data_IF_544740638800
#
_entry.id   IF_544740638800
#
_cell.length_a   1.000
_cell.length_b   1.000
_cell.length_c   1.000
_cell.angle_alpha   90.00
_cell.angle_beta   90.00
_cell.angle_gamma   90.00
#
_symmetry.space_group_name_H-M   'P 1'
#
loop_
_entity.id
_entity.type
_entity.pdbx_description
1 polymer ?
#
# COMPACT_ATOMS: atom_id res chain seq x y z
N UNK A 1 8.65 -11.02 70.20
CA UNK A 1 9.32 -11.98 70.33
C UNK A 1 10.02 -12.76 69.22
N UNK A 2 11.75 -13.08 69.34
CA UNK A 2 12.73 -13.58 68.10
C UNK A 2 12.58 -14.99 68.05
N UNK A 3 12.60 -15.76 67.23
CA UNK A 3 13.15 -16.84 66.88
C UNK A 3 14.61 -16.62 66.01
N UNK A 4 15.83 -16.71 65.79
CA UNK A 4 16.75 -16.96 65.12
C UNK A 4 16.96 -18.48 65.38
N UNK A 5 17.38 -19.28 64.41
CA UNK A 5 17.91 -20.51 64.55
C UNK A 5 19.29 -20.12 64.05
N UNK A 6 20.18 -20.05 64.85
CA UNK A 6 21.30 -20.23 64.41
C UNK A 6 21.91 -21.94 65.33
N UNK A 7 22.24 -22.78 64.04
CA UNK A 7 23.24 -23.80 64.43
C UNK A 7 24.90 -23.70 63.84
N UNK A 8 25.76 -23.63 65.21
CA UNK A 8 27.61 -23.53 64.90
C UNK A 8 27.62 -25.64 65.11
N UNK A 9 28.26 -25.86 64.18
CA UNK A 9 29.45 -26.53 64.99
C UNK A 9 30.26 -27.71 64.49
N UNK A 10 31.64 -27.77 64.63
CA UNK A 10 32.44 -28.96 64.47
C UNK A 10 33.19 -29.09 63.56
N UNK A 11 34.23 -28.81 62.46
CA UNK A 11 35.51 -29.58 62.24
C UNK A 11 35.69 -30.96 62.50
N UNK A 12 35.78 -31.56 61.53
CA UNK A 12 36.74 -33.16 61.74
C UNK A 12 37.78 -32.56 60.56
N UNK A 13 38.87 -32.51 60.89
CA UNK A 13 40.19 -32.66 59.95
C UNK A 13 40.97 -33.98 59.98
N UNK A 14 40.86 -34.48 58.84
CA UNK A 14 42.01 -35.88 58.77
C UNK A 14 43.09 -35.23 57.71
N UNK A 15 44.00 -35.75 58.14
CA UNK A 15 45.59 -35.65 57.30
C UNK A 15 45.67 -37.19 57.07
N UNK A 16 45.82 -37.93 56.03
CA UNK A 16 45.97 -38.72 55.18
C UNK A 16 46.84 -38.81 53.72
N UNK A 17 48.36 -39.09 53.96
CA UNK A 17 49.54 -39.54 53.28
C UNK A 17 49.42 -39.28 51.62
N UNK A 18 50.57 -38.81 50.95
CA UNK A 18 51.13 -38.73 50.41
C UNK A 18 51.23 -40.39 49.15
N UNK A 19 51.40 -40.49 47.88
CA UNK A 19 51.91 -40.77 47.54
C UNK A 19 52.11 -40.47 45.89
N UNK A 20 53.57 -40.30 45.15
CA UNK A 20 53.76 -39.90 44.22
C UNK A 20 53.52 -40.23 43.12
N UNK A 21 53.72 -39.64 41.67
CA UNK A 21 53.85 -39.68 40.57
C UNK A 21 52.62 -39.94 39.62
N UNK A 22 52.28 -39.37 38.56
CA UNK A 22 52.13 -39.58 37.20
C UNK A 22 52.96 -38.01 36.66
N UNK A 23 53.73 -38.29 35.67
CA UNK A 23 54.06 -36.68 34.30
C UNK A 23 52.94 -37.32 33.77
N UNK A 24 52.09 -36.03 33.57
CA UNK A 24 50.81 -35.83 32.50
C UNK A 24 51.54 -34.38 31.92
N UNK A 25 52.00 -34.31 30.64
CA UNK A 25 52.42 -33.47 29.64
C UNK A 25 51.05 -32.51 29.76
N UNK A 26 51.45 -31.40 30.11
CA UNK A 26 50.81 -29.88 29.38
C UNK A 26 50.90 -29.97 28.11
N UNK A 27 49.69 -30.33 27.50
CA UNK A 27 49.68 -30.18 25.78
C UNK A 27 48.89 -28.81 25.60
N UNK A 28 49.76 -27.63 25.41
CA UNK A 28 49.25 -26.92 25.11
C UNK A 28 48.38 -26.77 23.61
N UNK A 29 47.01 -26.42 24.57
CA UNK A 29 45.64 -26.31 23.62
C UNK A 29 45.96 -24.58 23.76
N UNK A 30 46.47 -24.69 22.58
CA UNK A 30 46.31 -23.19 22.14
C UNK A 30 44.88 -22.77 21.70
N UNK A 31 44.05 -22.65 22.33
CA UNK A 31 42.91 -21.82 22.45
C UNK A 31 43.09 -20.62 21.12
N UNK A 32 42.92 -21.21 20.19
CA UNK A 32 42.92 -20.10 18.81
C UNK A 32 41.32 -19.16 19.74
N UNK A 33 41.86 -18.04 20.07
CA UNK A 33 41.22 -16.85 20.27
C UNK A 33 41.17 -16.35 19.03
N UNK A 34 39.88 -16.80 18.58
CA UNK A 34 39.26 -16.00 17.57
C UNK A 34 39.19 -14.67 17.88
N UNK A 35 40.58 -13.93 17.64
CA UNK A 35 39.78 -12.28 18.08
C UNK A 35 38.78 -12.08 16.69
N UNK A 36 37.50 -11.92 17.29
CA UNK A 36 36.39 -11.60 16.14
C UNK A 36 36.85 -9.74 16.07
N UNK A 37 37.06 -10.13 14.58
CA UNK A 37 37.94 -8.59 14.09
C UNK A 37 36.25 -7.66 14.37
N UNK A 38 36.60 -6.70 15.02
CA UNK A 38 35.78 -5.71 15.13
C UNK A 38 35.28 -5.12 13.62
N UNK A 39 34.66 -5.40 13.07
CA UNK A 39 34.06 -4.74 11.75
C UNK A 39 34.08 -3.22 11.61
N UNK A 40 34.10 -2.93 10.95
CA UNK A 40 33.84 -0.95 10.79
C UNK A 40 33.31 -1.31 9.03
N UNK A 41 32.53 0.09 8.71
CA UNK A 41 32.15 0.66 7.43
C UNK A 41 33.38 0.58 6.55
N UNK A 42 34.39 0.61 7.35
CA UNK A 42 35.70 0.67 6.02
C UNK A 42 36.18 -0.51 5.17
N UNK A 43 35.62 -2.24 6.13
CA UNK A 43 35.46 -2.73 5.68
C UNK A 43 34.45 -3.94 4.30
N UNK A 44 33.74 -2.57 3.93
CA UNK A 44 32.77 -3.00 3.08
C UNK A 44 33.18 -2.60 1.09
N UNK A 45 32.47 -3.00 0.77
CA UNK A 45 33.07 -2.01 -0.68
C UNK A 45 32.43 -1.11 -0.92
N UNK A 46 33.43 -0.02 -0.96
CA UNK A 46 32.83 1.31 -1.63
C UNK A 46 32.53 1.62 -2.49
N UNK A 47 31.20 2.10 -3.14
CA UNK A 47 30.28 2.28 -4.06
C UNK A 47 29.95 4.00 -4.06
N UNK A 48 29.47 4.49 -5.54
CA UNK A 48 28.70 5.57 -5.88
C UNK A 48 27.23 5.15 -4.94
N UNK A 49 26.79 6.33 -4.11
CA UNK A 49 25.66 6.25 -3.36
C UNK A 49 23.98 6.34 -4.22
N UNK A 50 23.07 6.45 -4.19
CA UNK A 50 22.02 6.81 -4.83
C UNK A 50 21.96 8.03 -5.07
N UNK A 51 21.98 8.88 -6.52
CA UNK A 51 21.83 9.96 -6.73
C UNK A 51 20.22 9.89 -6.86
N UNK A 52 19.71 9.16 -7.32
CA UNK A 52 18.17 9.34 -7.64
C UNK A 52 17.16 7.96 -7.33
N UNK A 53 16.54 8.22 -6.58
CA UNK A 53 15.86 7.28 -6.04
C UNK A 53 14.71 6.52 -7.16
N UNK A 54 13.99 7.15 -8.19
CA UNK A 54 13.64 6.77 -8.92
C UNK A 54 14.75 5.36 -9.59
N UNK A 55 15.72 5.44 -9.93
CA UNK A 55 17.17 4.63 -10.51
C UNK A 55 17.09 3.64 -9.42
N UNK A 56 16.48 3.44 -8.16
CA UNK A 56 16.94 1.94 -7.29
C UNK A 56 15.79 1.09 -7.90
N UNK A 57 16.45 -0.27 -7.80
CA UNK A 57 15.63 -1.42 -8.27
C UNK A 57 14.51 -1.65 -7.46
N UNK A 58 14.39 -1.17 -6.52
CA UNK A 58 13.51 -1.41 -5.03
C UNK A 58 13.75 -1.30 -3.83
N UNK A 59 13.17 -0.89 -2.51
CA UNK A 59 13.27 -0.11 -1.51
C UNK A 59 12.56 -1.39 -0.15
N UNK A 60 14.12 -0.66 0.74
CA UNK A 60 13.60 -1.73 1.84
C UNK A 60 12.88 -1.47 2.72
N UNK A 61 11.80 -2.48 3.57
CA UNK A 61 11.49 -1.56 5.00
C UNK A 61 11.51 -2.76 6.52
N UNK A 62 12.24 -2.02 7.00
CA UNK A 62 12.31 -2.79 7.99
C UNK A 62 11.69 -2.58 9.84
N UNK A 63 10.89 -3.30 10.30
CA UNK A 63 10.61 -2.81 11.48
C UNK A 63 11.40 -3.33 12.91
N UNK A 64 12.56 -3.59 12.67
CA UNK A 64 13.84 -3.99 13.77
C UNK A 64 14.34 -2.34 14.13
N UNK A 65 14.51 -2.81 15.48
CA UNK A 65 15.58 -0.97 15.72
C UNK A 65 16.83 -1.08 15.74
N UNK A 66 17.52 -2.35 15.31
CA UNK A 66 19.04 -2.32 14.93
C UNK A 66 18.75 -3.35 13.77
N UNK A 67 19.81 -3.65 12.74
CA UNK A 67 19.83 -4.58 11.48
C UNK A 67 21.07 -4.92 11.59
N UNK A 68 21.64 -6.28 10.49
CA UNK A 68 22.68 -6.37 10.83
C UNK A 68 23.15 -6.92 9.34
N UNK A 69 23.95 -5.33 8.87
CA UNK A 69 25.32 -5.04 7.48
C UNK A 69 26.11 -6.36 7.64
N UNK A 70 25.80 -7.50 6.72
CA UNK A 70 26.92 -8.24 6.04
C UNK A 70 28.30 -7.61 4.54
N UNK A 71 29.35 -8.05 5.18
CA UNK A 71 30.11 -7.70 4.06
C UNK A 71 30.00 -8.68 2.78
N UNK A 72 29.65 -9.61 3.04
CA UNK A 72 29.28 -11.01 1.87
C UNK A 72 28.26 -11.56 2.13
N UNK A 73 27.22 -12.25 1.11
CA UNK A 73 25.86 -12.55 1.34
C UNK A 73 26.09 -14.25 1.69
N UNK A 74 26.24 -14.01 2.81
CA UNK A 74 26.44 -15.31 3.63
C UNK A 74 26.02 -15.06 5.35
N UNK A 75 25.57 -15.82 5.75
CA UNK A 75 25.25 -16.08 7.08
C UNK A 75 26.32 -16.05 8.43
N UNK A 76 27.84 -16.99 8.31
CA UNK A 76 28.60 -17.29 8.55
C UNK A 76 29.83 -15.74 8.33
N UNK A 77 29.54 -14.91 7.43
CA UNK A 77 30.33 -13.55 6.61
C UNK A 77 29.99 -13.04 8.56
N UNK A 78 30.96 -12.00 8.03
CA UNK A 78 31.32 -10.91 9.54
C UNK A 78 30.58 -9.88 9.18
N UNK A 79 29.90 -9.14 9.61
CA UNK A 79 28.89 -8.02 9.88
C UNK A 79 28.97 -7.13 11.41
N UNK A 80 28.38 -5.73 10.92
CA UNK A 80 28.20 -4.90 11.51
C UNK A 80 26.37 -4.50 12.04
N UNK A 81 26.29 -4.51 13.06
CA UNK A 81 25.34 -4.22 13.79
C UNK A 81 24.98 -2.58 13.53
N UNK A 82 24.18 -2.22 13.03
CA UNK A 82 23.91 -0.46 12.47
C UNK A 82 22.62 -0.64 13.26
N UNK A 83 22.17 0.62 13.76
CA UNK A 83 20.90 1.35 14.91
C UNK A 83 20.12 1.72 13.45
N UNK A 84 19.26 1.64 13.52
CA UNK A 84 17.51 1.83 12.94
C UNK A 84 17.65 3.30 12.96
N UNK A 85 17.57 4.31 11.71
CA UNK A 85 17.20 5.76 12.58
C UNK A 85 15.96 6.08 11.15
N UNK A 86 15.04 6.78 11.66
CA UNK A 86 14.31 6.96 10.73
C UNK A 86 14.30 7.67 9.70
N UNK A 87 15.50 8.40 9.68
CA UNK A 87 16.01 8.71 8.31
C UNK A 87 16.95 7.94 7.59
N UNK A 88 17.31 6.81 8.00
CA UNK A 88 17.73 5.78 7.47
C UNK A 88 16.67 5.47 6.24
N UNK A 89 17.00 5.08 4.45
CA UNK A 89 16.53 4.88 3.36
C UNK A 89 17.57 3.69 2.90
N UNK A 90 17.05 2.01 2.41
CA UNK A 90 17.67 1.24 2.40
C UNK A 90 17.31 0.84 1.18
N UNK A 91 18.11 1.38 0.03
CA UNK A 91 17.94 0.89 -1.77
C UNK A 91 18.57 -0.66 -1.49
N UNK A 92 17.17 -1.57 -2.43
CA UNK A 92 17.86 -3.00 -2.46
C UNK A 92 18.59 -2.73 -4.31
N UNK A 93 19.51 -3.34 -4.29
CA UNK A 93 19.74 -3.44 -5.59
C UNK A 93 19.75 -5.11 -6.43
N UNK A 94 20.15 -5.91 -5.44
CA UNK A 94 20.82 -7.40 -5.99
C UNK A 94 19.50 -8.43 -5.11
N UNK A 95 19.59 -9.32 -5.55
CA UNK A 95 18.73 -10.67 -4.35
C UNK A 95 19.31 -12.01 -4.89
N UNK A 96 19.79 -12.22 -3.36
CA UNK A 96 20.71 -13.41 -2.98
C UNK A 96 19.32 -14.56 -2.68
N UNK A 97 19.88 -16.01 -2.08
CA UNK A 97 18.64 -16.77 -1.37
C UNK A 97 18.09 -16.13 -0.28
N UNK A 98 19.24 -15.51 0.59
CA UNK A 98 18.63 -15.09 2.33
C UNK A 98 19.06 -13.56 2.04
N UNK A 99 19.86 -13.11 1.13
CA UNK A 99 20.24 -11.78 1.25
C UNK A 99 19.43 -10.87 0.03
N UNK A 100 19.38 -9.66 0.98
CA UNK A 100 19.69 -8.33 -0.45
C UNK A 100 20.77 -7.60 -0.34
N UNK A 101 21.79 -7.30 -1.28
CA UNK A 101 22.48 -6.09 -1.72
C UNK A 101 21.78 -5.10 -1.35
N UNK A 102 22.48 -3.89 -1.03
CA UNK A 102 21.62 -2.90 -0.55
C UNK A 102 23.11 -1.73 -0.78
N UNK A 103 23.04 -0.39 -1.48
CA UNK A 103 23.49 0.35 -1.34
C UNK A 103 22.95 1.73 0.20
N UNK A 104 24.41 1.92 0.60
CA UNK A 104 23.52 2.20 2.09
C UNK A 104 24.73 4.02 2.35
N UNK A 105 24.11 4.89 2.24
CA UNK A 105 24.59 6.13 2.35
C UNK A 105 25.02 6.55 4.02
N UNK A 106 26.35 6.30 4.11
CA UNK A 106 26.82 6.73 5.69
C UNK A 106 26.71 8.20 5.62
N UNK A 107 26.07 8.59 6.99
CA UNK A 107 25.42 10.32 7.50
C UNK A 107 24.97 10.58 6.52
N UNK A 108 23.91 9.73 5.29
CA UNK A 108 23.49 10.66 4.42
C UNK A 108 24.65 11.08 3.60
N UNK A 109 25.60 11.00 3.04
CA UNK A 109 26.61 10.92 2.20
C UNK A 109 26.59 10.55 0.88
N UNK A 110 26.36 10.32 -0.36
CA UNK A 110 25.89 9.90 -1.21
C UNK A 110 27.31 9.86 -1.76
N UNK A 111 28.91 10.17 -1.72
CA UNK A 111 30.13 9.90 -1.64
C UNK A 111 30.62 8.98 -0.95
N UNK A 112 29.74 8.93 0.18
CA UNK A 112 30.52 8.07 1.40
C UNK A 112 29.40 7.08 1.35
N UNK A 113 29.42 5.79 0.28
CA UNK A 113 28.13 5.21 0.49
C UNK A 113 29.10 3.40 0.27
N UNK A 114 28.54 2.75 0.91
CA UNK A 114 29.18 1.15 0.68
C UNK A 114 27.68 0.18 0.42
N UNK A 115 28.55 -0.84 -0.42
CA UNK A 115 27.81 -1.90 -0.56
C UNK A 115 27.47 -2.95 0.87
N UNK A 116 26.47 -3.13 1.27
CA UNK A 116 26.16 -4.20 2.29
C UNK A 116 25.31 -5.16 1.83
N UNK A 117 25.38 -6.25 2.53
CA UNK A 117 24.06 -7.24 2.61
C UNK A 117 23.31 -7.41 3.62
N UNK A 118 21.96 -7.20 3.65
CA UNK A 118 20.83 -7.40 4.97
C UNK A 118 20.14 -8.89 5.10
N UNK A 119 19.60 -9.23 5.44
CA UNK A 119 18.94 -10.32 5.29
C UNK A 119 17.63 -10.49 5.37
N UNK A 120 16.53 -10.86 4.41
CA UNK A 120 15.33 -11.39 3.75
C UNK A 120 14.64 -11.22 4.99
N UNK A 121 14.95 -12.27 6.26
CA UNK A 121 14.33 -11.97 7.28
C UNK A 121 14.45 -10.98 8.28
N UNK A 122 14.89 -9.85 7.86
CA UNK A 122 14.82 -8.57 8.71
C UNK A 122 14.78 -7.12 8.27
N UNK A 123 13.96 -7.33 6.42
CA UNK A 123 13.77 -7.09 5.86
C UNK A 123 12.96 -7.39 4.99
N UNK A 124 11.65 -6.15 4.56
CA UNK A 124 10.81 -6.54 3.37
C UNK A 124 10.66 -5.95 2.10
N UNK A 125 11.14 -6.36 0.97
CA UNK A 125 11.10 -5.74 -0.34
C UNK A 125 10.13 -4.65 -0.69
N UNK A 126 9.91 -3.28 -1.12
CA UNK A 126 8.60 -2.70 -1.31
C UNK A 126 7.25 -3.46 -2.02
N UNK A 127 7.84 -4.52 -3.04
CA UNK A 127 7.01 -5.35 -3.85
C UNK A 127 6.31 -6.35 -2.62
N UNK A 128 6.66 -6.84 -1.70
CA UNK A 128 6.63 -7.36 -0.96
C UNK A 128 5.49 -6.93 0.31
N UNK A 129 5.26 -5.98 0.36
CA UNK A 129 4.52 -5.06 1.38
C UNK A 129 3.16 -5.59 1.60
N UNK A 130 2.95 -5.71 2.90
CA UNK A 130 1.15 -6.18 3.39
C UNK A 130 0.64 -5.36 3.91
N UNK A 131 -0.81 -5.76 4.57
CA UNK A 131 -1.37 -4.56 5.07
C UNK A 131 -1.35 -4.89 6.98
N UNK A 132 -0.93 -6.12 6.42
CA UNK A 132 -1.01 -6.60 8.13
C UNK A 132 0.01 -6.16 9.30
N UNK A 133 -0.31 -4.90 10.30
CA UNK A 133 -0.17 -4.55 11.36
C UNK A 133 -0.05 -2.96 10.32
N UNK A 134 -0.86 -2.47 10.00
CA UNK A 134 -0.58 -1.16 9.44
C UNK A 134 -2.33 -0.73 9.99
N UNK A 135 -2.35 0.05 10.70
CA UNK A 135 -3.54 1.33 11.07
C UNK A 135 -4.67 1.46 10.27
N UNK A 136 -5.50 0.77 9.75
CA UNK A 136 -6.78 1.06 8.31
C UNK A 136 -7.29 1.64 8.93
N UNK A 137 -7.72 1.50 10.10
CA UNK A 137 -8.68 3.05 10.39
C UNK A 137 -8.20 4.47 10.14
N UNK A 138 -6.82 4.23 10.47
CA UNK A 138 -6.21 5.82 9.97
C UNK A 138 -7.05 6.40 8.67
N UNK A 139 -7.92 7.73 9.26
CA UNK A 139 -8.00 8.96 7.82
C UNK A 139 -7.43 10.38 8.47
N UNK A 140 -7.27 11.00 6.83
CA UNK A 140 -6.36 12.31 7.19
C UNK A 140 -7.52 13.30 7.23
N UNK A 141 -8.64 13.06 7.20
CA UNK A 141 -9.87 13.73 6.63
C UNK A 141 -11.26 13.07 6.24
N UNK A 142 -12.71 13.41 6.84
CA UNK A 142 -13.76 13.21 6.20
C UNK A 142 -14.52 13.96 6.31
N UNK A 143 -15.82 14.19 5.43
CA UNK A 143 -16.87 15.56 5.21
C UNK A 143 -17.82 14.14 5.81
N UNK A 144 -18.88 14.70 6.57
CA UNK A 144 -20.07 13.76 6.38
C UNK A 144 -21.23 14.54 6.79
N UNK A 145 -22.21 14.40 5.77
CA UNK A 145 -23.43 15.19 5.46
C UNK A 145 -23.11 16.87 5.45
N UNK A 146 -21.96 16.96 5.11
CA UNK A 146 -21.64 18.55 4.18
C UNK A 146 -20.66 18.72 5.85
N UNK A 147 -20.41 18.54 6.61
CA UNK A 147 -19.40 18.53 7.68
C UNK A 147 -18.42 18.04 7.21
N UNK A 148 -17.23 18.92 7.44
CA UNK A 148 -16.17 18.83 7.12
C UNK A 148 -15.33 18.46 8.93
N UNK A 149 -14.69 17.69 8.67
CA UNK A 149 -13.75 16.72 10.13
C UNK A 149 -12.30 17.27 10.05
N UNK A 150 -11.64 17.56 10.04
CA UNK A 150 -10.00 17.41 10.28
C UNK A 150 -9.48 17.70 11.50
N UNK A 151 -9.82 16.59 12.56
CA UNK A 151 -9.79 16.86 13.70
C UNK A 151 -9.65 14.94 13.98
N UNK A 152 -10.84 14.83 13.60
CA UNK A 152 -10.78 12.94 13.89
C UNK A 152 -9.83 12.06 12.65
N UNK A 153 -8.98 11.78 13.21
CA UNK A 153 -8.11 10.74 12.27
C UNK A 153 -8.85 9.28 12.37
N UNK A 154 -9.66 8.68 12.65
CA UNK A 154 -10.38 7.49 12.48
C UNK A 154 -11.81 7.35 12.03
N UNK A 155 -11.56 6.57 10.77
CA UNK A 155 -12.74 5.96 10.24
C UNK A 155 -13.76 5.00 11.30
N UNK A 156 -13.82 5.01 12.09
CA UNK A 156 -14.73 4.37 13.34
C UNK A 156 -15.71 5.13 13.88
N UNK A 157 -15.68 6.22 13.29
CA UNK A 157 -17.07 7.11 13.47
C UNK A 157 -17.73 6.65 12.68
N UNK A 158 -17.72 5.97 11.43
CA UNK A 158 -18.64 5.98 9.92
C UNK A 158 -18.71 4.38 9.85
N UNK A 159 -17.74 3.61 10.75
CA UNK A 159 -17.48 2.50 10.03
C UNK A 159 -16.12 1.43 10.53
N UNK A 160 -16.75 0.18 10.36
CA UNK A 160 -15.40 -1.00 10.50
C UNK A 160 -14.51 -0.67 8.71
N UNK A 161 -12.67 -1.20 8.89
CA UNK A 161 -12.76 -1.85 7.94
C UNK A 161 -11.19 -2.98 8.39
N UNK A 162 -11.11 -3.98 7.12
CA UNK A 162 -10.17 -5.06 7.73
C UNK A 162 -9.27 -5.30 6.41
N UNK A 163 -8.78 -5.59 6.67
CA UNK A 163 -8.08 -6.59 5.53
C UNK A 163 -8.57 -7.70 5.48
N UNK A 164 -8.69 -8.44 4.59
CA UNK A 164 -9.55 -9.91 4.42
C UNK A 164 -8.76 -10.30 3.53
N UNK A 165 -8.66 -12.04 3.54
CA UNK A 165 -8.00 -13.08 2.67
C UNK A 165 -8.67 -12.41 1.00
N UNK A 166 -7.83 -13.11 0.10
CA UNK A 166 -8.34 -13.06 -1.53
C UNK A 166 -9.77 -14.53 -1.73
N UNK A 167 -9.31 -15.27 -0.95
CA UNK A 167 -10.68 -16.16 -0.38
C UNK A 167 -11.90 -15.58 -0.55
N UNK A 168 -11.98 -14.85 0.56
CA UNK A 168 -12.94 -14.05 1.01
C UNK A 168 -13.76 -12.85 0.02
N UNK A 169 -12.55 -12.56 -0.27
CA UNK A 169 -13.03 -11.42 -1.21
C UNK A 169 -13.64 -11.95 -2.92
N UNK A 170 -12.94 -13.18 -3.33
CA UNK A 170 -13.49 -13.77 -4.43
C UNK A 170 -14.71 -14.45 -3.99
N UNK A 171 -15.04 -14.69 -2.73
CA UNK A 171 -16.57 -15.67 -2.47
C UNK A 171 -17.39 -14.41 -2.51
N UNK A 172 -17.06 -13.53 -1.61
CA UNK A 172 -17.98 -11.78 -1.56
C UNK A 172 -18.44 -11.40 -3.19
N UNK A 173 -17.58 -11.51 -4.34
CA UNK A 173 -17.48 -10.70 -5.42
C UNK A 173 -18.84 -11.58 -6.00
N UNK A 174 -19.35 -13.13 -5.89
CA UNK A 174 -20.51 -13.96 -6.70
C UNK A 174 -21.62 -13.23 -6.25
N UNK A 175 -21.73 -12.74 -4.78
CA UNK A 175 -22.75 -11.87 -4.34
C UNK A 175 -23.04 -9.75 -4.50
N UNK A 176 -22.14 -9.73 -5.29
CA UNK A 176 -22.07 -8.19 -5.39
C UNK A 176 -23.33 -7.75 -5.80
N UNK A 177 -23.35 -6.89 -5.47
CA UNK A 177 -25.05 -5.75 -6.13
C UNK A 177 -24.20 -4.32 -6.49
N UNK A 178 -25.39 -3.70 -7.01
CA UNK A 178 -25.09 -2.56 -7.96
C UNK A 178 -25.41 -2.99 -9.38
N UNK A 179 -25.60 -1.88 -10.45
CA UNK A 179 -25.55 -2.09 -11.37
C UNK A 179 -24.43 -1.85 -12.15
N UNK A 180 -24.07 -2.99 -13.38
CA UNK A 180 -23.04 -3.03 -14.33
C UNK A 180 -23.52 -1.59 -15.62
N UNK A 181 -22.13 -1.12 -15.97
CA UNK A 181 -22.63 -0.07 -17.21
C UNK A 181 -22.35 -0.86 -18.13
N UNK A 182 -23.70 -0.95 -18.92
CA UNK A 182 -23.90 -1.89 -20.25
C UNK A 182 -23.30 -1.03 -21.53
N UNK A 183 -22.90 -1.96 -22.48
CA UNK A 183 -22.44 -1.05 -23.83
C UNK A 183 -23.85 -0.64 -24.33
N UNK A 184 -23.90 0.71 -24.64
CA UNK A 184 -24.63 1.45 -25.87
C UNK A 184 -24.46 1.06 -27.12
N UNK A 185 -24.94 0.12 -28.26
CA UNK A 185 -24.36 -0.48 -29.79
C UNK A 185 -24.30 0.96 -30.50
N UNK A 186 -25.64 1.98 -29.93
CA UNK A 186 -25.80 3.26 -30.47
C UNK A 186 -24.06 4.22 -30.48
N UNK A 187 -23.98 4.27 -29.42
CA UNK A 187 -22.96 5.05 -28.89
C UNK A 187 -21.38 4.27 -30.18
N UNK A 188 -20.89 4.85 -30.77
CA UNK A 188 -19.78 4.66 -31.59
C UNK A 188 -18.85 5.65 -31.65
N UNK A 189 -17.33 5.32 -32.03
CA UNK A 189 -16.35 6.19 -32.18
C UNK A 189 -16.12 6.59 -33.51
N UNK A 190 -16.59 7.54 -34.26
CA UNK A 190 -16.09 7.91 -35.79
C UNK A 190 -15.47 9.25 -35.79
N UNK A 191 -14.76 8.91 -36.76
CA UNK A 191 -13.89 10.67 -37.07
C UNK A 191 -13.26 10.76 -35.85
N UNK A 192 -12.61 10.36 -34.52
CA UNK A 192 -11.97 10.70 -33.24
C UNK A 192 -12.78 11.15 -32.34
N UNK A 193 -14.35 10.90 -32.82
CA UNK A 193 -15.55 11.75 -32.18
C UNK A 193 -16.48 10.52 -31.48
N UNK A 194 -17.04 10.87 -30.05
CA UNK A 194 -18.22 9.84 -29.52
C UNK A 194 -19.64 10.03 -30.64
N UNK A 195 -20.15 9.45 -31.21
CA UNK A 195 -21.37 9.37 -31.96
C UNK A 195 -22.45 8.48 -31.69
N UNK A 196 -23.26 9.38 -30.63
CA UNK A 196 -24.82 8.88 -31.16
C UNK A 196 -25.44 8.27 -32.27
N UNK A 197 -25.66 7.62 -32.65
CA UNK A 197 -26.97 7.42 -33.86
C UNK A 197 -28.47 6.44 -33.13
N UNK A 198 -29.57 7.04 -33.34
CA UNK A 198 -30.56 6.55 -33.72
C UNK A 198 -31.57 7.20 -34.35
N UNK A 199 -32.33 6.15 -35.02
CA UNK A 199 -33.44 6.27 -35.93
C UNK A 199 -33.44 7.23 -36.49
N UNK A 200 -32.11 7.83 -37.48
CA UNK A 200 -31.42 8.77 -38.32
C UNK A 200 -31.22 10.15 -37.84
N UNK A 201 -31.21 10.37 -35.86
CA UNK A 201 -30.88 11.46 -35.12
C UNK A 201 -29.12 10.71 -34.71
N UNK A 202 -28.20 11.71 -35.20
CA UNK A 202 -27.32 11.75 -35.33
C UNK A 202 -26.21 12.98 -34.33
N UNK A 203 -26.14 12.16 -33.49
CA UNK A 203 -25.63 13.61 -32.26
C UNK A 203 -24.13 13.36 -31.86
N UNK A 204 -23.34 14.28 -31.84
CA UNK A 204 -21.61 14.52 -31.28
C UNK A 204 -21.90 14.50 -30.16
N UNK A 205 -21.48 13.73 -29.08
CA UNK A 205 -20.75 13.42 -27.45
C UNK A 205 -20.07 14.79 -27.16
N UNK A 206 -20.41 16.36 -26.63
CA UNK A 206 -19.40 16.94 -26.20
C UNK A 206 -18.48 16.55 -25.07
N UNK A 207 -17.66 16.00 -25.23
CA UNK A 207 -16.44 15.89 -24.05
C UNK A 207 -16.53 16.78 -23.33
N UNK A 208 -16.12 16.81 -21.96
CA UNK A 208 -15.05 17.56 -20.42
C UNK A 208 -13.90 17.86 -21.37
N UNK A 209 -13.55 19.57 -21.43
CA UNK A 209 -12.98 19.78 -21.60
C UNK A 209 -11.65 19.18 -22.96
N UNK A 210 -12.02 19.79 -23.95
CA UNK A 210 -11.12 19.92 -25.44
C UNK A 210 -9.34 21.05 -24.20
N UNK A 211 -8.82 20.44 -24.02
CA UNK A 211 -7.40 20.41 -23.69
C UNK A 211 -6.67 20.28 -24.72
N UNK A 212 -6.57 20.47 -25.76
CA UNK A 212 -5.09 20.35 -26.41
C UNK A 212 -3.69 20.30 -26.06
N UNK A 213 -3.41 19.04 -25.09
CA UNK A 213 -2.24 19.37 -24.48
C UNK A 213 -0.89 18.89 -25.59
N UNK A 214 0.04 19.24 -25.50
CA UNK A 214 1.43 19.80 -26.12
C UNK A 214 1.37 18.10 -26.99
N UNK A 215 1.01 16.97 -26.32
CA UNK A 215 1.12 15.07 -26.63
C UNK A 215 0.00 15.20 -27.41
N UNK A 216 -1.13 16.05 -28.03
CA UNK A 216 -2.23 15.14 -28.54
C UNK A 216 -3.63 15.78 -27.91
N UNK A 217 -4.95 15.53 -28.28
CA UNK A 217 -6.41 15.06 -27.89
C UNK A 217 -6.16 14.29 -26.53
N UNK A 218 -6.79 14.83 -25.83
CA UNK A 218 -7.40 14.11 -24.39
C UNK A 218 -8.40 12.86 -25.21
N UNK A 219 -7.79 11.36 -24.65
CA UNK A 219 -8.24 10.05 -25.26
C UNK A 219 -9.97 9.97 -24.08
N UNK A 220 -10.75 10.19 -24.47
CA UNK A 220 -11.92 9.35 -23.94
C UNK A 220 -12.05 7.96 -23.93
N UNK A 221 -12.52 7.71 -23.06
CA UNK A 221 -12.91 5.90 -23.62
C UNK A 221 -14.40 5.64 -23.04
N UNK A 222 -15.12 5.05 -24.21
CA UNK A 222 -16.70 4.62 -23.71
C UNK A 222 -16.70 4.08 -22.65
N UNK A 223 -17.11 3.56 -21.30
CA UNK A 223 -17.03 2.90 -20.99
C UNK A 223 -18.21 1.82 -20.78
N UNK A 224 -19.53 2.79 -20.65
CA UNK A 224 -21.18 2.14 -20.96
C UNK A 224 -21.78 3.02 -20.51
N UNK A 225 -23.33 2.55 -20.26
CA UNK A 225 -24.55 3.54 -20.28
C UNK A 225 -24.54 2.71 -18.59
N UNK A 226 -25.41 3.47 -18.17
CA UNK A 226 -25.73 3.11 -16.71
C UNK A 226 -27.18 3.35 -16.59
N UNK A 227 -27.68 1.90 -16.63
CA UNK A 227 -29.44 1.85 -16.62
C UNK A 227 -29.97 2.77 -15.88
N UNK A 228 -29.91 3.12 -14.26
CA UNK A 228 -30.48 3.52 -13.30
C UNK A 228 -30.63 5.15 -13.60
N UNK A 229 -28.74 5.74 -13.70
CA UNK A 229 -29.52 7.41 -13.96
C UNK A 229 -29.42 7.55 -15.48
N UNK A 230 -29.85 6.79 -16.40
CA UNK A 230 -30.05 6.90 -17.65
C UNK A 230 -28.60 7.78 -18.64
N UNK A 231 -27.66 7.35 -18.18
CA UNK A 231 -26.60 8.26 -18.50
C UNK A 231 -25.49 7.42 -19.36
N UNK A 232 -24.57 7.90 -20.46
CA UNK A 232 -23.50 7.57 -20.91
C UNK A 232 -22.24 7.36 -19.94
N UNK A 233 -21.64 6.91 -19.96
CA UNK A 233 -20.06 6.57 -18.57
C UNK A 233 -19.22 6.99 -19.86
N UNK A 234 -18.19 7.61 -19.56
CA UNK A 234 -16.57 7.99 -20.47
C UNK A 234 -15.73 8.09 -19.51
N UNK A 235 -14.35 7.50 -19.31
CA UNK A 235 -13.21 7.30 -18.94
C UNK A 235 -12.70 8.36 -19.70
N UNK A 236 -12.28 9.39 -18.57
CA UNK A 236 -11.35 10.57 -19.27
C UNK A 236 -9.77 10.43 -19.08
N UNK A 237 -9.19 10.10 -20.12
CA UNK A 237 -7.31 10.03 -19.73
C UNK A 237 -6.66 10.92 -19.94
N UNK A 238 -5.69 11.60 -19.43
CA UNK A 238 -5.09 12.78 -19.39
C UNK A 238 -3.38 12.04 -19.15
N UNK A 239 -2.60 12.78 -20.46
CA UNK A 239 -1.41 12.23 -20.51
C UNK A 239 -0.73 12.61 -19.10
N UNK A 240 -1.23 13.81 -18.25
CA UNK A 240 -0.33 14.65 -17.05
C UNK A 240 -1.20 13.93 -15.87
N UNK A 241 -1.84 13.11 -16.06
CA UNK A 241 -2.57 12.89 -13.95
C UNK A 241 -2.45 11.63 -14.23
N UNK A 242 -2.05 10.62 -13.06
CA UNK A 242 -2.73 9.23 -12.72
C UNK A 242 -3.88 9.38 -12.77
N UNK A 243 -4.58 10.33 -11.99
CA UNK A 243 -6.22 10.11 -11.57
C UNK A 243 -7.05 9.81 -12.82
N UNK A 244 -7.64 8.85 -12.58
CA UNK A 244 -8.82 8.31 -13.62
C UNK A 244 -9.98 9.18 -13.18
N UNK A 245 -10.54 9.85 -14.04
CA UNK A 245 -11.96 10.77 -14.14
C UNK A 245 -12.84 10.12 -14.74
N UNK A 246 -13.93 10.07 -14.62
CA UNK A 246 -15.18 9.82 -14.81
C UNK A 246 -16.61 10.60 -15.43
N UNK A 247 -16.93 10.77 -16.38
CA UNK A 247 -17.65 11.35 -16.76
C UNK A 247 -19.19 11.00 -17.39
N UNK A 248 -20.12 11.69 -16.94
CA UNK A 248 -21.50 11.32 -17.02
C UNK A 248 -22.22 12.15 -18.14
N UNK A 249 -22.80 11.52 -18.92
CA UNK A 249 -23.26 11.97 -20.42
C UNK A 249 -25.21 11.89 -20.57
N UNK A 250 -25.35 12.80 -21.10
CA UNK A 250 -27.06 12.73 -21.32
C UNK A 250 -26.78 12.73 -22.51
N UNK A 251 -27.48 11.59 -23.22
CA UNK A 251 -27.97 12.13 -24.88
C UNK A 251 -28.04 13.45 -25.62
N UNK A 252 -29.05 13.36 -24.74
CA UNK A 252 -30.27 14.55 -25.40
C UNK A 252 -30.37 16.14 -24.93
N UNK A 253 -29.03 15.91 -24.12
CA UNK A 253 -28.80 18.06 -23.26
C UNK A 253 -27.04 17.96 -23.36
N UNK A 254 -26.88 18.77 -23.22
CA UNK A 254 -25.59 19.03 -22.59
C UNK A 254 -25.07 18.75 -21.45
N UNK A 255 -23.26 17.95 -21.79
CA UNK A 255 -22.57 17.49 -20.42
C UNK A 255 -23.50 18.10 -19.28
N UNK A 256 -23.76 16.44 -18.10
CA UNK A 256 -23.69 16.91 -16.95
C UNK A 256 -22.73 16.82 -15.73
N UNK A 257 -21.55 17.89 -16.21
CA UNK A 257 -20.72 17.84 -15.22
C UNK A 257 -20.66 17.73 -13.91
N UNK A 258 -21.95 18.21 -13.53
CA UNK A 258 -22.12 18.01 -11.52
C UNK A 258 -22.13 16.82 -11.43
N UNK A 259 -21.78 15.66 -12.30
CA UNK A 259 -22.34 14.07 -11.81
C UNK A 259 -20.95 13.46 -11.89
N UNK A 260 -19.59 13.69 -12.45
CA UNK A 260 -18.61 13.05 -12.53
C UNK A 260 -18.06 12.26 -11.41
N UNK A 261 -17.04 11.36 -10.96
CA UNK A 261 -16.24 10.65 -10.13
C UNK A 261 -14.97 10.68 -10.50
N UNK A 262 -14.03 10.81 -9.67
CA UNK A 262 -12.76 10.42 -9.38
C UNK A 262 -12.53 8.73 -9.07
N UNK A 263 -12.59 8.21 -10.29
CA UNK A 263 -12.75 6.61 -9.87
C UNK A 263 -13.58 5.86 -10.52
N UNK A 264 -13.58 4.20 -10.84
CA UNK A 264 -14.89 3.72 -11.59
C UNK A 264 -16.19 3.68 -10.42
N UNK A 265 -17.28 4.13 -11.19
CA UNK A 265 -18.48 4.41 -10.21
C UNK A 265 -18.80 3.15 -10.10
N UNK A 266 -19.31 3.25 -8.39
CA UNK A 266 -20.36 1.92 -8.33
C UNK A 266 -21.40 2.59 -8.06
N UNK A 267 -22.27 1.95 -8.71
CA UNK A 267 -23.65 3.10 -8.61
C UNK A 267 -24.85 1.88 -8.04
N UNK A 268 -25.31 2.04 -6.86
CA UNK A 268 -26.12 1.32 -6.02
C UNK A 268 -27.39 1.65 -5.90
N UNK A 269 -28.53 1.37 -7.38
CA UNK A 269 -29.70 1.73 -7.29
C UNK A 269 -31.00 1.74 -6.36
N UNK A 270 -30.63 0.74 -5.36
CA UNK A 270 -31.48 0.71 -4.04
C UNK A 270 -31.39 1.91 -3.05
N UNK A 271 -29.89 2.27 -2.76
CA UNK A 271 -30.16 3.57 -2.04
C UNK A 271 -30.08 4.77 -2.95
N UNK A 272 -29.92 4.62 -4.32
CA UNK A 272 -29.65 5.85 -5.27
C UNK A 272 -28.28 6.55 -5.31
N UNK A 273 -27.63 5.68 -4.92
CA UNK A 273 -25.59 5.92 -4.28
C UNK A 273 -25.00 5.90 -5.55
N UNK A 274 -24.19 6.86 -5.43
CA UNK A 274 -22.93 6.67 -6.62
C UNK A 274 -21.84 6.77 -5.79
N UNK A 275 -21.05 5.65 -5.27
CA UNK A 275 -19.44 5.31 -4.87
C UNK A 275 -18.24 5.69 -5.51
N UNK A 276 -17.06 6.03 -5.28
CA UNK A 276 -15.91 5.38 -5.57
C UNK A 276 -15.07 5.47 -4.64
N UNK A 277 -13.87 4.67 -5.13
CA UNK A 277 -12.59 4.60 -4.32
C UNK A 277 -11.59 5.02 -5.49
N UNK A 278 -10.50 5.75 -5.08
CA UNK A 278 -9.35 6.28 -5.72
C UNK A 278 -8.53 6.85 -5.18
N UNK A 279 -6.91 6.45 -5.34
CA UNK A 279 -5.67 6.52 -5.11
C UNK A 279 -5.90 8.42 -5.44
N UNK A 280 -5.24 9.32 -4.34
CA UNK A 280 -5.57 10.41 -4.81
C UNK A 280 -3.52 10.91 -4.99
N UNK A 281 -2.83 11.60 -5.39
CA UNK A 281 -2.13 12.61 -5.58
C UNK A 281 -0.90 12.24 -4.68
N UNK A 282 -1.53 12.09 -3.13
CA UNK A 282 -0.65 12.71 -2.06
C UNK A 282 -0.61 11.35 -1.08
N UNK A 283 -1.45 11.31 0.21
CA UNK A 283 -1.45 10.12 0.73
C UNK A 283 -2.96 9.18 0.49
N UNK A 284 -2.67 7.42 -0.02
CA UNK A 284 -3.41 6.89 0.33
C UNK A 284 -4.87 6.95 -0.85
N UNK A 285 -6.14 6.92 -0.14
CA UNK A 285 -7.09 6.56 -1.25
C UNK A 285 -8.30 7.55 -0.67
N UNK A 286 -9.18 8.10 -1.32
CA UNK A 286 -10.28 8.58 -1.23
C UNK A 286 -11.46 7.82 -1.27
N UNK A 287 -12.50 7.55 -0.11
CA UNK A 287 -13.60 6.50 -0.26
C UNK A 287 -15.03 7.86 -0.07
N UNK A 288 -15.44 7.40 -1.02
CA UNK A 288 -16.38 8.82 -1.48
C UNK A 288 -18.06 7.90 -1.69
N UNK A 289 -19.14 8.50 -1.28
CA UNK A 289 -20.44 8.00 -1.18
C UNK A 289 -21.20 9.10 -1.46
N UNK A 290 -22.42 9.17 -2.82
CA UNK A 290 -23.01 10.86 -2.99
C UNK A 290 -24.37 9.79 -3.13
N UNK A 291 -25.31 10.94 -2.97
CA UNK A 291 -26.93 10.29 -3.05
C UNK A 291 -27.16 11.00 -4.62
N UNK A 292 -27.40 10.38 -5.57
CA UNK A 292 -28.13 11.04 -6.48
C UNK A 292 -29.41 11.31 -6.34
N UNK A 293 -29.75 12.19 -6.68
CA UNK A 293 -31.00 12.75 -6.86
C UNK A 293 -32.06 12.64 -8.36
N UNK A 294 -32.65 11.91 -8.86
CA UNK A 294 -33.22 11.58 -10.00
C UNK A 294 -34.16 13.11 -10.76
N UNK A 295 -34.89 13.53 -9.61
CA UNK A 295 -35.52 14.51 -9.77
C UNK A 295 -34.94 16.25 -10.54
N UNK A 296 -33.50 16.70 -9.62
CA UNK A 296 -32.65 17.16 -10.02
C UNK A 296 -31.57 17.14 -10.80
N UNK A 297 -31.26 15.30 -10.69
CA UNK A 297 -30.21 15.30 -11.80
C UNK A 297 -28.98 15.48 -10.82
N UNK A 298 -28.70 15.39 -9.85
CA UNK A 298 -27.56 15.90 -9.08
C UNK A 298 -27.04 14.82 -8.44
N UNK A 299 -25.90 15.15 -7.27
CA UNK A 299 -24.94 14.34 -6.78
C UNK A 299 -24.84 15.43 -5.48
N UNK A 300 -25.51 14.68 -4.32
CA UNK A 300 -25.20 15.28 -2.53
C UNK A 300 -24.00 14.35 -1.97
N UNK A 301 -23.36 15.21 -1.55
CA UNK A 301 -21.99 14.33 -0.56
C UNK A 301 -22.78 13.65 0.69
N UNK A 302 -22.44 12.55 0.63
CA UNK A 302 -23.09 11.63 2.06
C UNK A 302 -22.21 11.55 2.99
N UNK A 303 -21.15 10.86 2.82
CA UNK A 303 -19.56 10.86 2.94
C UNK A 303 -18.14 10.57 2.24
N UNK A 304 -17.44 11.50 2.76
CA UNK A 304 -15.90 11.29 1.97
C UNK A 304 -15.03 11.33 3.25
N UNK A 305 -13.98 10.27 2.82
CA UNK A 305 -12.81 9.92 3.79
C UNK A 305 -12.04 9.55 3.06
N UNK A 306 -10.92 10.09 3.49
CA UNK A 306 -9.23 9.82 3.28
C UNK A 306 -8.41 8.83 3.49
N UNK A 307 -8.18 7.92 3.52
CA UNK A 307 -7.34 6.54 4.04
C UNK A 307 -5.88 6.75 3.52
N UNK A 308 -5.21 6.78 4.65
CA UNK A 308 -3.80 7.25 4.27
C UNK A 308 -2.83 5.90 3.86
N UNK A 309 -3.47 4.74 3.99
CA UNK A 309 -2.28 3.42 4.61
C UNK A 309 -2.18 2.68 3.15
N UNK A 310 -3.54 3.15 1.93
CA UNK A 310 -3.21 2.07 0.78
C UNK A 310 -3.96 3.37 -0.35
N UNK A 311 -3.11 2.50 -1.42
CA UNK A 311 -3.63 2.88 -2.67
C UNK A 311 -4.65 1.81 -3.45
N UNK A 312 -5.73 2.44 -4.18
CA UNK A 312 -6.60 0.92 -5.50
C UNK A 312 -5.51 0.81 -6.44
N UNK A 313 -5.85 -0.37 -6.35
CA UNK A 313 -4.98 -1.20 -7.25
C UNK A 313 -5.23 -1.61 -8.58
N UNK A 314 -7.02 -1.81 -8.55
CA UNK A 314 -7.91 -1.80 -9.54
C UNK A 314 -9.25 -1.04 -9.27
N UNK A 315 -9.79 -0.08 -9.85
CA UNK A 315 -11.06 0.59 -9.61
C UNK A 315 -12.01 0.05 -10.03
N UNK A 316 -11.94 -1.13 -11.01
CA UNK A 316 -12.69 -2.20 -11.46
C UNK A 316 -13.38 -3.34 -10.36
N UNK A 317 -12.61 -3.61 -9.58
CA UNK A 317 -12.13 -4.31 -8.45
C UNK A 317 -12.77 -4.29 -7.09
N UNK A 318 -13.75 -2.83 -6.97
CA UNK A 318 -14.30 -2.61 -6.13
C UNK A 318 -15.51 -2.72 -5.90
N UNK A 319 -16.63 -2.93 -5.04
CA UNK A 319 -17.63 -3.77 -5.31
C UNK A 319 -18.60 -3.47 -3.64
N UNK A 320 -19.56 -3.41 -3.98
CA UNK A 320 -21.25 -3.41 -2.79
C UNK A 320 -21.48 -4.92 -2.90
N UNK A 321 -21.75 -5.06 -1.77
CA UNK A 321 -22.31 -6.76 -1.33
C UNK A 321 -23.56 -6.50 -1.08
N UNK A 322 -23.98 -5.41 -0.12
CA UNK A 322 -25.22 -4.93 1.06
C UNK A 322 -25.06 -3.76 0.67
N UNK A 323 -26.12 -3.31 1.79
CA UNK A 323 -25.87 -1.83 1.79
C UNK A 323 -25.17 -0.88 2.53
N UNK A 324 -24.13 -2.04 3.12
CA UNK A 324 -23.62 -1.55 4.33
C UNK A 324 -21.81 -1.79 3.84
N UNK A 325 -21.93 -3.08 3.45
CA UNK A 325 -20.43 -3.56 2.81
C UNK A 325 -19.69 -3.13 1.24
N UNK A 326 -18.83 -2.87 1.91
CA UNK A 326 -17.81 -2.52 0.29
C UNK A 326 -16.41 -2.92 0.65
N UNK A 327 -16.52 -4.05 -0.93
CA UNK A 327 -14.84 -4.78 -0.90
C UNK A 327 -13.92 -3.98 -2.02
N UNK A 328 -13.07 -4.09 -1.67
CA UNK A 328 -11.79 -2.99 -2.58
C UNK A 328 -10.56 -4.14 -2.71
N UNK A 329 -9.94 -4.55 -4.11
CA UNK A 329 -8.87 -4.74 -4.13
C UNK A 329 -7.66 -3.21 -4.22
N UNK A 330 -6.68 -3.45 -3.03
CA UNK A 330 -5.19 -2.38 -3.02
C UNK A 330 -4.06 -2.93 -2.81
N UNK A 331 -3.37 -2.12 -2.97
CA UNK A 331 -1.63 -2.17 -2.43
C UNK A 331 -1.50 -0.74 -1.06
N UNK A 332 -0.45 -1.37 -0.74
CA UNK A 332 0.04 -1.09 0.86
C UNK A 332 0.86 0.65 0.00
N UNK A 333 0.63 1.18 0.40
CA UNK A 333 0.81 2.82 0.24
C UNK A 333 2.59 3.03 -0.17
N UNK A 334 3.19 2.23 0.44
CA UNK A 334 4.44 2.08 0.43
C UNK A 334 5.32 1.14 -0.84
N UNK A 335 4.34 0.23 -0.85
CA UNK A 335 4.42 -0.65 -1.83
C UNK A 335 5.11 -0.05 -3.48
N UNK A 336 6.05 -0.64 -4.27
CA UNK A 336 6.06 -0.15 -5.66
C UNK A 336 6.45 -1.84 -7.00
N UNK A 337 6.62 -1.68 -7.75
CA UNK A 337 6.70 -2.58 -8.49
C UNK A 337 8.30 -2.75 -9.01
N UNK A 338 8.43 -3.52 -8.68
CA UNK A 338 10.50 -3.75 -9.24
C UNK A 338 10.41 -4.36 -10.72
N UNK A 339 11.64 -4.35 -11.12
CA UNK A 339 12.31 -4.89 -12.62
C UNK A 339 11.42 -6.42 -12.39
N UNK A 340 10.54 -6.76 -13.30
CA UNK A 340 9.80 -8.02 -13.41
C UNK A 340 8.76 -8.24 -12.12
N UNK A 341 8.63 -7.55 -11.68
CA UNK A 341 8.09 -7.77 -10.15
C UNK A 341 6.87 -6.84 -9.82
N UNK A 342 5.73 -7.56 -9.80
CA UNK A 342 4.25 -6.54 -9.49
C UNK A 342 4.34 -6.42 -7.87
N UNK A 343 3.36 -5.53 -7.88
CA UNK A 343 2.80 -5.17 -6.36
C UNK A 343 2.42 -6.40 -5.92
N UNK A 344 2.15 -6.74 -4.29
CA UNK A 344 1.53 -7.62 -3.98
C UNK A 344 0.17 -6.91 -3.61
N UNK A 345 -0.75 -7.42 -3.98
CA UNK A 345 -2.22 -7.27 -3.83
C UNK A 345 -2.66 -7.64 -2.17
N UNK A 346 -3.15 -6.25 -1.81
CA UNK A 346 -4.28 -6.86 -0.44
C UNK A 346 -5.34 -6.51 -0.97
N UNK A 347 -6.52 -7.30 -0.06
CA UNK A 347 -8.14 -6.75 -0.19
C UNK A 347 -8.69 -6.57 0.77
N UNK A 348 -9.43 -5.35 0.99
CA UNK A 348 -9.95 -4.78 2.26
C UNK A 348 -11.95 -4.86 2.16
N UNK A 349 -12.26 -4.58 3.62
CA UNK A 349 -13.39 -4.73 3.05
C UNK A 349 -14.11 -3.30 4.47
N UNK A 350 -14.75 -2.56 3.69
CA UNK A 350 -15.39 -1.47 4.46
C UNK A 350 -16.95 -2.47 4.73
N UNK A 351 -16.76 -1.74 5.98
CA UNK A 351 -18.65 -1.80 6.50
C UNK A 351 -18.81 -0.59 7.62
N UNK A 352 -19.98 -0.31 6.73
CA UNK A 352 -20.32 0.66 7.42
C UNK A 352 -21.08 0.77 8.82
N UNK A 353 -21.34 1.33 9.57
CA UNK A 353 -22.57 1.62 10.65
C UNK A 353 -24.05 1.84 9.64
N UNK A 354 -24.91 0.63 10.61
CA UNK A 354 -26.02 0.28 10.28
C UNK A 354 -27.09 2.26 9.90
N UNK A 355 -27.84 2.41 9.47
CA UNK A 355 -28.60 3.69 9.47
C UNK A 355 -27.65 4.84 9.70
N UNK A 356 -26.32 4.81 8.76
CA UNK A 356 -25.40 6.09 9.22
C UNK A 356 -26.06 6.76 8.48
N UNK A 357 -26.68 6.75 7.24
CA UNK A 357 -27.04 7.90 6.80
C UNK A 357 -28.80 8.54 6.59
#
# INVERSE_FOLDING_TARGET
>A
MKFLNQFFISSMVVFVGCNQQNKMSETNKTETEIKQKTITFADFKKIKGVDNVQDVPFQLFTKLDSIQFFVSPSKDAAHLKIAYHKLHNYYGFEEFKDFYSIHYSIDNNISNSIEAFVLKSEFKASFELTLKGVDLYEIRSSTFKKSDDFKNKSFSKYGTIAEISEQEFKASLKNRIGEALVKNPNVQLQDGNWVYTDNSRKEVITQHENISTETGPLANEYVGRSPFLNLEVFKENTDETVDSFYSFYNIKNAPMFELGTQGYPQILPTKSWVTYISSNNDVGSNFVITQYLPQTKRQENLLYANFTNFKIADEKKAFWTDNETFYAEVYPLNSASANGKKQKTAFIKIQLKANLF
#
